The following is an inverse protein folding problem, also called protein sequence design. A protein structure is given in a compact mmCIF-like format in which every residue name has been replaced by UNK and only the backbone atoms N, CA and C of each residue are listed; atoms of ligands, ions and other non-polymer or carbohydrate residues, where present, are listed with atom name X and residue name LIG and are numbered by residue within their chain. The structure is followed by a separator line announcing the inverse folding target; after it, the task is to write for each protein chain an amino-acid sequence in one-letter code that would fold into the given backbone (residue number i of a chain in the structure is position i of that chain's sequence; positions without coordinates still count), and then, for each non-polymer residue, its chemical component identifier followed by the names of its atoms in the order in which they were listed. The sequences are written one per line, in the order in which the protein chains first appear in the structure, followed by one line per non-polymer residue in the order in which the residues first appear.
data_IF_467656329255
#
_entry.id   IF_467656329255
#
_cell.length_a   1.000
_cell.length_b   1.000
_cell.length_c   1.000
_cell.angle_alpha   90.00
_cell.angle_beta   90.00
_cell.angle_gamma   90.00
#
_symmetry.space_group_name_H-M   'P 1'
#
loop_
_entity.id
_entity.type
_entity.pdbx_description
1 polymer ?
#
# COMPACT_ATOMS: atom_id res chain seq x y z
N UNK A 1 -4.53 7.37 6.34
CA UNK A 1 -3.42 7.67 4.72
C UNK A 1 -4.40 7.87 3.59
N UNK A 2 -5.49 7.22 3.42
CA UNK A 2 -6.17 7.82 2.06
C UNK A 2 -6.71 9.19 1.86
N UNK A 3 -7.52 9.69 3.02
CA UNK A 3 -7.77 11.17 2.79
C UNK A 3 -6.50 11.95 2.73
N UNK A 4 -5.00 12.03 3.15
CA UNK A 4 -4.06 12.50 2.54
C UNK A 4 -3.87 12.75 1.49
N UNK A 5 -3.55 11.24 0.78
CA UNK A 5 -2.95 10.75 0.15
C UNK A 5 -3.76 11.56 -1.23
N UNK A 6 -5.64 12.09 -1.07
CA UNK A 6 -6.15 12.62 -1.73
C UNK A 6 -6.29 14.08 -1.98
N UNK A 7 -6.20 14.99 -0.44
CA UNK A 7 -6.27 16.13 -0.20
C UNK A 7 -5.14 16.62 -0.64
N UNK A 8 -3.70 15.91 0.07
CA UNK A 8 -2.54 16.96 0.12
C UNK A 8 -1.34 16.24 -1.15
N UNK A 9 -1.34 15.45 -1.90
CA UNK A 9 -1.05 14.74 -3.22
C UNK A 9 0.21 14.52 -2.92
N UNK A 10 0.71 14.04 -1.90
CA UNK A 10 2.31 14.06 -1.29
C UNK A 10 3.09 13.27 -2.21
N UNK A 11 4.48 14.44 -2.29
CA UNK A 11 5.84 13.54 -3.45
C UNK A 11 6.17 12.66 -2.40
N UNK A 12 7.17 11.72 -3.47
CA UNK A 12 8.03 10.55 -2.97
C UNK A 12 8.49 10.87 -1.67
N UNK A 13 9.09 12.03 -1.18
CA UNK A 13 9.47 12.42 0.28
C UNK A 13 8.96 12.21 1.38
N UNK A 14 7.59 13.43 0.39
CA UNK A 14 6.35 13.53 2.33
C UNK A 14 5.74 12.02 1.87
N UNK A 15 5.70 11.30 0.84
CA UNK A 15 5.14 9.78 1.70
C UNK A 15 6.35 8.70 2.62
N UNK A 16 7.39 9.17 1.97
CA UNK A 16 8.99 8.56 2.96
C UNK A 16 8.65 9.15 4.48
N UNK A 17 8.79 10.50 4.95
CA UNK A 17 8.35 11.13 6.00
C UNK A 17 7.13 10.54 6.41
N UNK A 18 5.83 10.37 5.94
CA UNK A 18 4.69 10.04 6.50
C UNK A 18 4.60 8.11 6.81
N UNK A 19 5.47 7.41 6.13
CA UNK A 19 5.99 6.77 6.76
C UNK A 19 6.91 6.21 7.69
N UNK A 20 7.85 7.44 8.00
CA UNK A 20 8.87 6.93 9.08
C UNK A 20 8.40 7.77 10.26
N UNK A 21 7.20 8.47 9.99
CA UNK A 21 6.38 9.07 11.08
C UNK A 21 5.42 7.98 11.79
N UNK A 22 4.65 7.25 11.19
CA UNK A 22 4.02 6.49 11.53
C UNK A 22 3.86 5.22 11.41
N UNK A 23 5.16 4.51 11.02
CA UNK A 23 5.50 2.74 11.27
C UNK A 23 6.20 2.94 11.76
N UNK A 24 6.58 1.72 12.12
CA UNK A 24 7.86 0.61 12.40
C UNK A 24 8.75 0.69 11.71
N UNK A 25 10.20 0.00 11.98
CA UNK A 25 10.81 -0.53 10.77
C UNK A 25 10.38 -1.24 9.88
N UNK A 26 10.23 -2.47 10.63
CA UNK A 26 9.21 -3.69 10.25
C UNK A 26 7.98 -3.44 9.45
N UNK A 27 7.14 -2.55 10.21
CA UNK A 27 5.80 -2.73 9.20
C UNK A 27 6.11 -2.06 7.75
N UNK A 28 7.31 -0.67 8.06
CA UNK A 28 7.83 -0.19 6.61
C UNK A 28 8.29 -1.32 5.64
N UNK A 29 9.43 -1.99 6.20
CA UNK A 29 9.70 -3.36 5.41
C UNK A 29 8.45 -3.92 4.73
N UNK A 30 7.42 -4.38 5.66
CA UNK A 30 6.51 -4.93 5.39
C UNK A 30 5.18 -4.28 3.81
N UNK A 31 5.10 -3.09 4.34
CA UNK A 31 4.61 -2.21 3.43
C UNK A 31 5.23 -2.24 2.09
N UNK A 32 6.47 -1.98 2.24
CA UNK A 32 7.35 -1.49 0.47
C UNK A 32 7.46 -2.96 -0.21
N UNK A 33 7.55 -4.44 0.41
CA UNK A 33 7.72 -5.57 0.25
C UNK A 33 6.34 -5.68 -0.42
N UNK A 34 5.22 -5.65 0.14
CA UNK A 34 3.83 -5.72 -0.54
C UNK A 34 3.43 -4.68 -1.86
N UNK A 35 3.82 -3.98 -1.66
CA UNK A 35 3.67 -2.91 -2.51
C UNK A 35 4.40 -2.84 -4.05
N UNK A 36 5.43 -3.61 -4.00
CA UNK A 36 6.16 -4.04 -5.01
C UNK A 36 5.58 -5.37 -5.15
N UNK A 37 5.15 -6.07 -4.62
CA UNK A 37 4.40 -7.49 -5.25
C UNK A 37 3.31 -6.72 -6.52
N UNK A 38 2.45 -5.76 -6.12
CA UNK A 38 1.51 -5.44 -6.51
C UNK A 38 1.40 -4.44 -7.73
N UNK A 39 2.95 -3.94 -7.97
CA UNK A 39 2.87 -3.30 -8.99
C UNK A 39 2.21 -3.91 -10.70
N UNK A 40 1.59 -3.19 -11.19
CA UNK A 40 1.24 -4.00 -11.94
C UNK A 40 1.38 -3.62 -13.62
N UNK A 41 1.79 -4.10 -14.88
CA UNK A 41 2.43 -4.15 -16.10
C UNK A 41 0.81 -3.29 -16.60
N UNK A 42 0.86 -3.24 -18.34
CA UNK A 42 -0.32 -2.30 -19.26
C UNK A 42 -1.03 -3.29 -19.27
N UNK A 43 -1.21 -4.76 -19.00
CA UNK A 43 -2.13 -5.50 -18.84
C UNK A 43 -2.73 -5.63 -17.65
N UNK A 44 -2.48 -5.18 -16.77
CA UNK A 44 -2.95 -4.58 -15.38
C UNK A 44 -3.20 -6.25 -14.72
N UNK A 45 -1.86 -7.44 -15.26
CA UNK A 45 -0.98 -8.06 -13.93
C UNK A 45 -0.17 -7.72 -13.70
N UNK A 46 0.12 -8.36 -12.02
CA UNK A 46 1.16 -7.67 -11.20
C UNK A 46 2.47 -8.49 -12.24
N UNK A 47 3.47 -7.34 -12.06
CA UNK A 47 4.58 -7.67 -12.55
C UNK A 47 5.58 -8.29 -12.13
N UNK A 48 6.78 -9.16 -12.87
CA UNK A 48 8.10 -9.75 -11.81
C UNK A 48 9.27 -8.94 -12.05
N UNK A 49 8.90 -7.96 -13.28
CA UNK A 49 9.91 -7.34 -14.09
C UNK A 49 10.68 -6.07 -12.82
N UNK A 50 11.88 -6.27 -12.61
CA UNK A 50 12.79 -5.35 -11.69
C UNK A 50 12.40 -4.02 -12.28
N UNK A 51 12.61 -3.75 -13.54
CA UNK A 51 13.08 -2.64 -14.01
C UNK A 51 11.32 -1.73 -13.87
N UNK A 52 10.23 -2.25 -14.23
CA UNK A 52 9.05 -1.60 -14.25
C UNK A 52 8.67 -1.52 -12.45
N UNK A 53 9.20 -2.48 -11.97
CA UNK A 53 8.68 -2.29 -10.18
C UNK A 53 10.05 -0.83 -10.13
N UNK A 54 10.73 -1.46 -10.15
CA UNK A 54 11.78 0.22 -9.69
C UNK A 54 11.12 1.47 -10.36
N UNK A 55 11.15 1.63 -11.45
CA UNK A 55 10.24 2.66 -12.07
C UNK A 55 9.18 2.72 -11.72
N UNK A 56 8.09 2.27 -10.95
CA UNK A 56 6.96 2.59 -10.63
C UNK A 56 7.11 2.59 -9.12
N UNK A 57 7.38 1.85 -8.16
CA UNK A 57 7.89 1.88 -6.67
C UNK A 57 9.52 1.68 -6.33
N UNK A 58 9.83 3.23 -6.54
CA UNK A 58 11.44 3.04 -6.07
C UNK A 58 11.98 3.11 -4.50
N UNK A 59 12.91 2.53 -3.81
CA UNK A 59 13.22 2.38 -2.56
C UNK A 59 13.70 3.64 -2.04
N UNK A 60 14.54 3.83 -3.13
CA UNK A 60 15.38 5.05 -3.21
C UNK A 60 15.02 6.50 -3.67
N UNK A 61 15.49 7.40 -3.45
CA UNK A 61 14.99 8.77 -3.74
C UNK A 61 15.21 8.64 -5.51
N UNK A 62 13.89 9.13 -6.53
CA UNK A 62 13.79 9.06 -7.89
C UNK A 62 14.91 9.93 -8.11
N UNK A 63 15.26 10.61 -9.26
CA UNK A 63 15.78 12.06 -9.73
C UNK A 63 14.38 12.49 -9.91
N UNK A 64 14.77 13.78 -9.87
CA UNK A 64 13.48 15.00 -9.13
C UNK A 64 12.98 15.57 -10.56
N UNK A 65 13.70 15.57 -11.37
CA UNK A 65 13.19 16.33 -12.94
C UNK A 65 12.37 15.01 -13.01
N UNK A 66 12.16 13.56 -12.93
CA UNK A 66 12.00 12.79 -13.45
C UNK A 66 10.28 12.74 -12.72
N UNK A 67 10.47 12.82 -11.86
CA UNK A 67 9.14 13.23 -10.69
C UNK A 67 8.40 14.23 -10.00
N UNK A 68 8.63 15.07 -11.11
CA UNK A 68 8.28 16.64 -10.97
C UNK A 68 6.47 16.59 -10.66
N UNK A 69 6.25 17.28 -9.42
CA UNK A 69 4.69 17.23 -9.84
C UNK A 69 4.39 18.50 -10.66
N UNK A 70 5.32 19.46 -11.27
CA UNK A 70 4.63 20.52 -11.83
C UNK A 70 4.62 19.84 -13.21
N UNK A 71 5.20 18.24 -13.91
CA UNK A 71 5.14 17.89 -14.99
C UNK A 71 4.30 17.00 -14.94
N UNK A 72 3.35 16.86 -16.33
CA UNK A 72 2.23 15.57 -16.36
C UNK A 72 2.88 14.10 -16.00
N UNK A 73 4.04 14.05 -16.47
CA UNK A 73 4.88 12.73 -16.56
C UNK A 73 4.75 12.65 -15.19
N UNK A 74 5.56 13.37 -14.40
CA UNK A 74 5.93 13.32 -12.89
C UNK A 74 4.37 13.50 -12.01
N UNK A 75 3.33 14.12 -12.45
CA UNK A 75 2.43 13.46 -11.57
C UNK A 75 2.21 12.37 -11.75
N UNK A 76 2.02 11.66 -13.45
CA UNK A 76 1.55 10.42 -13.65
C UNK A 76 2.18 9.59 -12.75
N UNK A 77 3.43 9.65 -12.62
CA UNK A 77 4.48 8.54 -11.97
C UNK A 77 4.00 8.58 -10.12
N UNK A 78 3.92 10.14 -9.75
CA UNK A 78 3.69 10.42 -8.22
C UNK A 78 1.82 9.75 -7.99
N UNK A 79 1.24 9.80 -9.01
CA UNK A 79 -0.01 9.17 -8.59
C UNK A 79 -0.08 7.48 -8.82
N UNK A 80 0.89 6.93 -9.71
CA UNK A 80 0.75 4.92 -9.48
C UNK A 80 1.77 4.96 -8.65
N UNK A 81 2.76 5.75 -8.12
CA UNK A 81 3.50 5.47 -6.91
C UNK A 81 2.31 5.63 -5.29
N UNK A 82 1.70 6.65 -5.48
CA UNK A 82 0.94 6.66 -4.01
C UNK A 82 -0.33 5.25 -3.98
N UNK A 83 -0.84 5.13 -5.15
CA UNK A 83 -1.86 4.41 -5.52
C UNK A 83 -0.78 2.72 -5.46
N UNK A 84 0.30 2.51 -5.01
CA UNK A 84 0.52 1.27 -5.08
C UNK A 84 1.23 1.42 -3.72
N UNK A 85 1.34 2.34 -3.18
CA UNK A 85 1.96 2.16 -1.71
C UNK A 85 0.22 2.33 -1.12
N UNK A 86 -0.47 2.67 -1.21
CA UNK A 86 -1.85 2.55 -0.27
C UNK A 86 -2.45 1.08 -0.58
N UNK A 87 -2.10 0.43 -1.79
CA UNK A 87 -2.31 -1.21 -2.00
C UNK A 87 -1.63 -2.14 -1.40
N UNK A 88 0.28 -1.12 -1.24
CA UNK A 88 0.73 -2.06 -0.22
C UNK A 88 0.59 -2.11 1.12
N UNK A 89 -0.06 -0.64 1.84
CA UNK A 89 -0.47 -0.87 2.88
C UNK A 89 -1.53 -1.62 3.45
N UNK A 90 -2.36 -1.49 2.26
CA UNK A 90 -3.63 -2.53 2.90
C UNK A 90 -3.38 -3.79 3.24
N UNK A 91 -2.53 -4.45 1.87
CA UNK A 91 -1.83 -5.57 1.94
C UNK A 91 -0.83 -6.35 3.24
N UNK A 92 -0.15 -5.48 3.56
CA UNK A 92 0.57 -5.68 4.79
C UNK A 92 -0.58 -5.34 6.21
N UNK A 93 -1.41 -4.60 6.44
CA UNK A 93 -2.37 -4.92 7.70
C UNK A 93 -3.21 -5.77 7.39
N UNK A 94 -3.34 -6.71 6.32
CA UNK A 94 -3.90 -8.22 6.43
C UNK A 94 -3.43 -9.64 7.48
N UNK A 95 -3.50 -9.43 8.29
CA UNK A 95 -3.40 -10.51 9.36
C UNK A 95 -3.13 -11.87 8.36
N UNK A 96 -2.07 -12.56 8.78
CA UNK A 96 -2.24 -14.16 8.25
C UNK A 96 -4.06 -14.59 9.00
N UNK A 97 -4.41 -15.56 7.85
CA UNK A 97 -6.04 -16.01 8.25
C UNK A 97 -5.95 -16.80 9.79
N UNK A 98 -5.95 -16.14 10.58
CA UNK A 98 -5.86 -17.12 12.05
C UNK A 98 -6.79 -18.13 12.01
N UNK A 99 -6.79 -19.24 11.28
CA UNK A 99 -7.82 -20.44 11.43
C UNK A 99 -8.05 -20.86 12.59
N UNK A 100 -7.29 -20.80 14.09
CA UNK A 100 -7.70 -21.32 15.32
C UNK A 100 -8.72 -20.16 15.70
N UNK A 101 -8.50 -19.15 15.42
CA UNK A 101 -9.60 -17.88 16.14
C UNK A 101 -10.59 -18.20 15.08
N UNK A 102 -11.04 -18.44 13.83
CA UNK A 102 -11.84 -18.83 12.71
C UNK A 102 -12.81 -20.14 13.98
N UNK A 103 -11.97 -21.29 13.46
CA UNK A 103 -13.02 -22.18 14.44
C UNK A 103 -13.51 -22.08 15.77
N UNK A 104 -13.15 -21.34 16.74
CA UNK A 104 -13.67 -20.74 18.05
C UNK A 104 -14.29 -19.83 18.08
N UNK A 105 -15.41 -19.59 17.18
CA UNK A 105 -16.17 -18.33 16.83
C UNK A 105 -17.48 -19.01 16.65
N UNK A 106 -18.38 -19.21 18.05
CA UNK A 106 -19.33 -20.14 17.96
C UNK A 106 -20.56 -18.84 18.43
N UNK A 107 -21.67 -19.06 18.09
CA UNK A 107 -23.08 -18.33 18.13
C UNK A 107 -22.97 -18.25 19.74
N UNK A 108 -23.21 -17.13 20.15
CA UNK A 108 -23.54 -17.05 21.70
C UNK A 108 -25.01 -17.57 22.32
N UNK A 109 -25.02 -17.99 23.33
CA UNK A 109 -26.73 -18.94 23.84
C UNK A 109 -27.76 -17.97 23.44
N UNK A 110 -27.61 -16.11 23.97
CA UNK A 110 -28.06 -15.24 23.75
C UNK A 110 -27.98 -14.35 22.50
N UNK A 111 -27.10 -14.42 21.71
CA UNK A 111 -26.72 -14.13 20.21
C UNK A 111 -27.64 -14.09 19.22
N UNK A 112 -28.24 -13.60 18.76
CA UNK A 112 -28.92 -13.32 17.43
C UNK A 112 -28.33 -14.31 16.14
N UNK A 113 -28.80 -14.95 15.53
CA UNK A 113 -27.94 -15.52 14.04
C UNK A 113 -27.63 -14.01 13.03
N UNK A 114 -28.32 -13.14 13.00
CA UNK A 114 -27.89 -12.03 12.38
C UNK A 114 -26.85 -11.26 13.18
N UNK A 115 -26.34 -11.09 14.58
CA UNK A 115 -25.39 -10.39 15.38
C UNK A 115 -24.25 -11.17 14.93
N UNK A 116 -24.35 -12.83 14.99
CA UNK A 116 -23.05 -13.89 14.78
C UNK A 116 -22.35 -13.64 13.36
N UNK A 117 -23.49 -13.40 12.66
CA UNK A 117 -22.82 -13.01 10.95
C UNK A 117 -22.59 -11.95 10.64
N UNK A 118 -22.58 -10.48 11.37
CA UNK A 118 -21.80 -9.43 11.10
C UNK A 118 -20.34 -9.16 11.90
#
# INVERSE_FOLDING_TARGET
LDSVMFTHQPTWDDCQQLLRILFTTEERERIQLEARKLVLEDDGQPTSNPDLINAAFPLTRPPQDEWDYNTPEGRGRLLIYRQTLMAGLRAAARKPTNLAKVYSVVQGKTESPAAYLD
#
